data_IF_946680328617
#
_entry.id   IF_946680328617
#
_cell.length_a   1.000
_cell.length_b   1.000
_cell.length_c   1.000
_cell.angle_alpha   90.00
_cell.angle_beta   90.00
_cell.angle_gamma   90.00
#
_symmetry.space_group_name_H-M   'P 1'
#
loop_
_entity.id
_entity.type
_entity.pdbx_description
1 polymer ?
#
# COMPACT_ATOMS: atom_id res chain seq x y z
N UNK A 1 17.56 8.63 0.52
CA UNK A 1 16.71 7.80 -0.70
C UNK A 1 15.70 8.08 -1.09
N UNK A 2 15.93 8.78 -2.41
CA UNK A 2 14.33 9.07 -3.03
C UNK A 2 13.29 7.82 -3.45
N UNK A 3 12.39 7.23 -2.30
CA UNK A 3 11.60 6.86 -2.13
C UNK A 3 10.39 6.23 -3.66
N UNK A 4 10.26 7.60 -3.90
CA UNK A 4 9.65 7.68 -5.08
C UNK A 4 9.07 7.81 -6.62
N UNK A 5 10.39 6.76 -6.73
CA UNK A 5 10.50 6.08 -7.74
C UNK A 5 10.71 4.50 -8.04
N UNK A 6 10.34 3.81 -6.79
CA UNK A 6 10.71 2.30 -6.49
C UNK A 6 9.51 1.51 -7.29
N UNK A 7 10.20 0.82 -8.23
CA UNK A 7 8.73 0.19 -8.80
C UNK A 7 7.90 -0.82 -7.79
N UNK A 8 6.69 -1.27 -8.03
CA UNK A 8 5.80 -1.57 -7.13
C UNK A 8 5.61 -3.20 -7.53
N UNK A 9 5.33 -4.40 -7.36
CA UNK A 9 4.74 -5.25 -7.44
C UNK A 9 3.65 -5.85 -6.79
N UNK A 10 2.49 -6.29 -7.58
CA UNK A 10 1.20 -6.59 -6.51
C UNK A 10 1.45 -8.09 -6.56
N UNK A 11 2.11 -8.85 -5.59
CA UNK A 11 1.42 -10.33 -5.48
C UNK A 11 -0.39 -10.33 -5.67
N UNK A 12 -0.56 -12.05 -5.40
CA UNK A 12 -1.36 -12.35 -5.45
C UNK A 12 -2.70 -12.77 -4.19
N UNK A 13 -2.05 -12.40 -3.31
CA UNK A 13 -2.45 -12.23 -1.88
C UNK A 13 -3.52 -10.69 -1.78
N UNK A 14 -2.66 -9.91 -2.84
CA UNK A 14 -3.28 -8.15 -2.90
C UNK A 14 -4.72 -8.29 -4.04
N UNK A 15 -4.90 -9.16 -4.94
CA UNK A 15 -5.74 -9.45 -5.92
C UNK A 15 -7.01 -9.77 -5.52
N UNK A 16 -7.19 -10.60 -3.99
CA UNK A 16 -8.18 -11.55 -3.52
C UNK A 16 -9.24 -10.69 -3.82
N UNK A 17 -9.28 -9.55 -3.73
CA UNK A 17 -10.37 -8.68 -3.54
C UNK A 17 -11.31 -7.87 -5.26
N UNK A 18 -10.66 -8.81 -6.25
CA UNK A 18 -11.05 -8.52 -7.24
C UNK A 18 -10.80 -7.88 -8.16
N UNK A 19 -9.14 -6.88 -7.84
CA UNK A 19 -8.59 -5.68 -8.54
C UNK A 19 -7.49 -6.64 -9.31
N UNK A 20 -7.37 -6.14 -10.39
CA UNK A 20 -6.16 -6.25 -11.79
C UNK A 20 -5.06 -6.38 -10.77
N UNK A 21 -3.84 -7.10 -11.26
CA UNK A 21 -2.32 -6.59 -11.07
C UNK A 21 -1.88 -5.16 -11.45
N UNK A 22 -2.26 -4.98 -12.53
CA UNK A 22 -1.80 -3.52 -12.38
C UNK A 22 -2.84 -2.00 -11.98
N UNK A 23 -3.90 -2.42 -11.67
CA UNK A 23 -4.57 -1.31 -11.26
C UNK A 23 -4.34 -1.21 -9.54
N UNK A 24 -3.60 -2.12 -9.32
CA UNK A 24 -3.22 -2.25 -7.90
C UNK A 24 -2.04 -1.39 -7.73
N UNK A 25 -1.01 -2.14 -8.60
CA UNK A 25 0.46 -1.43 -9.10
C UNK A 25 0.06 0.46 -9.24
N UNK A 26 -0.61 0.74 -10.18
CA UNK A 26 -0.88 2.08 -10.56
C UNK A 26 -1.33 2.70 -9.26
N UNK A 27 -2.71 1.65 -8.30
CA UNK A 27 -2.96 2.77 -7.51
C UNK A 27 -1.90 3.13 -6.28
N UNK A 28 -0.83 2.18 -6.26
CA UNK A 28 0.16 2.10 -5.46
C UNK A 28 1.19 3.48 -5.42
N UNK A 29 1.75 3.29 -6.38
CA UNK A 29 2.57 4.83 -7.50
C UNK A 29 1.95 6.13 -7.12
N UNK A 30 0.79 5.49 -7.39
CA UNK A 30 0.04 7.19 -7.21
C UNK A 30 -0.62 7.74 -6.04
N UNK A 31 -0.31 6.76 -4.95
CA UNK A 31 -0.89 6.57 -3.72
C UNK A 31 0.69 7.35 -2.75
N UNK A 32 1.89 7.91 -3.59
CA UNK A 32 3.34 8.17 -2.75
C UNK A 32 2.89 9.21 -2.07
N UNK A 33 2.16 10.14 -2.03
CA UNK A 33 2.09 11.12 -1.09
C UNK A 33 1.48 10.55 0.22
N UNK A 34 0.94 9.71 0.36
CA UNK A 34 0.05 8.99 1.45
C UNK A 34 1.13 7.76 2.05
N UNK A 35 2.36 7.64 1.96
CA UNK A 35 2.72 6.53 2.25
C UNK A 35 2.91 6.74 3.86
N UNK A 36 2.68 5.56 4.76
CA UNK A 36 3.23 5.87 6.28
C UNK A 36 3.52 4.27 6.86
N UNK A 37 4.63 4.82 7.14
CA UNK A 37 5.43 3.56 7.95
C UNK A 37 4.99 3.04 9.00
N UNK A 38 5.04 1.83 9.37
CA UNK A 38 3.82 1.26 9.94
C UNK A 38 4.32 0.07 11.17
N UNK A 39 5.61 -0.29 10.78
CA UNK A 39 6.26 -0.95 11.09
C UNK A 39 7.74 -1.09 11.47
N UNK A 40 8.46 -0.09 11.93
CA UNK A 40 10.00 0.54 11.89
C UNK A 40 10.59 -0.37 12.63
N UNK A 41 10.23 -1.40 13.70
CA UNK A 41 11.20 -2.35 13.93
C UNK A 41 10.64 -3.56 13.46
N UNK A 42 10.56 -4.15 12.07
CA UNK A 42 10.06 -4.99 11.30
C UNK A 42 10.76 -4.82 10.07
N UNK A 43 11.99 -5.75 9.55
CA UNK A 43 12.50 -5.98 8.27
C UNK A 43 12.18 -6.44 7.78
N UNK A 44 11.46 -6.86 6.24
CA UNK A 44 11.47 -5.56 5.51
C UNK A 44 10.11 -4.13 6.34
N UNK A 45 10.96 -2.72 6.20
CA UNK A 45 9.93 -2.36 6.51
C UNK A 45 8.30 -2.07 6.13
N UNK A 46 7.08 -1.82 6.69
CA UNK A 46 6.02 -1.79 6.34
C UNK A 46 5.76 -0.54 5.94
N UNK A 47 4.57 -0.70 4.97
CA UNK A 47 4.28 0.66 4.70
C UNK A 47 2.75 0.40 4.22
N UNK A 48 1.91 1.60 5.04
CA UNK A 48 0.44 1.59 4.86
C UNK A 48 0.12 2.47 3.81
N UNK A 49 -1.08 2.66 2.73
CA UNK A 49 -1.18 3.82 2.13
C UNK A 49 -2.82 4.17 1.50
N UNK A 50 -3.50 4.76 1.10
CA UNK A 50 -4.68 4.73 0.92
C UNK A 50 -4.45 5.58 -0.70
N UNK A 51 -4.92 4.59 -1.53
CA UNK A 51 -5.01 4.43 -3.35
C UNK A 51 -6.55 4.27 -3.36
N UNK A 52 -6.62 4.46 -5.12
CA UNK A 52 -7.85 4.88 -5.53
C UNK A 52 -7.67 4.21 -6.33
N UNK A 53 -8.71 3.04 -6.90
CA UNK A 53 -9.06 2.42 -7.90
C UNK A 53 -10.31 2.69 -8.66
N UNK A 54 -10.36 3.36 -9.54
CA UNK A 54 -11.57 3.85 -10.83
C UNK A 54 -12.45 5.08 -9.22
N UNK A 55 -13.45 4.54 -9.08
CA UNK A 55 -14.17 5.55 -8.16
C UNK A 55 -14.04 4.62 -6.75
N UNK A 56 -13.60 3.59 -6.57
CA UNK A 56 -13.25 3.03 -5.12
C UNK A 56 -12.33 3.73 -4.50
N UNK A 57 -12.29 3.99 -2.61
CA UNK A 57 -11.13 4.02 -2.12
C UNK A 57 -10.61 2.61 -1.66
N UNK A 58 -9.10 2.51 -1.77
CA UNK A 58 -8.52 1.21 -1.16
C UNK A 58 -7.12 1.18 -0.52
N UNK A 59 -7.67 0.09 0.81
CA UNK A 59 -6.76 0.24 1.60
C UNK A 59 -5.29 -0.37 1.29
N UNK A 60 -4.44 0.08 1.69
CA UNK A 60 -3.06 -1.07 0.18
C UNK A 60 -2.34 -0.90 2.07
N UNK A 61 -1.42 -2.44 1.82
CA UNK A 61 0.06 -2.58 2.33
C UNK A 61 0.93 -2.96 1.77
N UNK A 62 2.34 -2.53 1.79
CA UNK A 62 3.41 -3.10 1.19
C UNK A 62 4.50 -3.06 1.98
N UNK A 63 5.13 -3.93 1.75
CA UNK A 63 6.56 -4.26 1.85
C UNK A 63 7.76 -3.79 1.71
N UNK A 64 8.71 -2.52 1.76
CA UNK A 64 10.14 -2.37 0.46
C UNK A 64 10.96 -3.31 0.94
N UNK A 65 11.54 -3.47 0.05
CA UNK A 65 12.82 -4.60 -0.10
C UNK A 65 14.47 -3.82 0.09
N UNK A 66 13.88 -2.30 0.04
CA UNK A 66 15.01 -1.14 -0.88
C UNK A 66 15.17 -1.27 -2.08
N UNK A 67 14.62 -1.84 -3.13
CA UNK A 67 14.83 -1.85 -4.64
C UNK A 67 13.11 -1.80 -4.72
N UNK A 68 12.45 -1.91 -4.23
CA UNK A 68 10.94 -1.92 -4.86
C UNK A 68 9.85 -2.39 -3.76
N UNK A 69 8.80 -1.91 -3.84
CA UNK A 69 7.75 -2.46 -3.37
C UNK A 69 7.17 -3.27 -3.74
N UNK A 70 6.82 -4.63 -2.48
CA UNK A 70 5.64 -5.40 -2.79
C UNK A 70 4.58 -5.62 -1.92
N UNK A 71 3.52 -5.14 -2.74
CA UNK A 71 2.17 -4.86 -2.62
C UNK A 71 1.32 -6.20 -2.21
N UNK A 72 1.26 -6.50 -0.89
CA UNK A 72 0.35 -8.08 -0.55
C UNK A 72 -1.03 -7.36 0.19
N UNK A 73 -1.70 -6.24 -0.08
CA UNK A 73 -3.01 -6.36 0.68
C UNK A 73 -3.50 -5.15 0.01
N UNK A 74 -4.71 -5.58 -1.04
CA UNK A 74 -5.57 -4.28 -1.55
C UNK A 74 -7.00 -4.56 -1.61
N UNK A 75 -8.04 -3.81 -0.46
CA UNK A 75 -9.27 -4.28 -0.71
C UNK A 75 -10.03 -3.17 -0.06
N UNK A 76 -11.10 -3.10 -0.70
CA UNK A 76 -12.12 -1.72 -0.87
C UNK A 76 -13.38 -2.36 -0.66
N UNK A 77 -14.43 -2.11 0.22
CA UNK A 77 -14.19 -0.28 1.16
C UNK A 77 -12.88 -0.65 2.19
N UNK A 78 -12.31 0.76 2.71
CA UNK A 78 -11.46 0.86 3.33
C UNK A 78 -12.20 0.59 4.56
N UNK A 79 -11.13 -0.36 5.32
CA UNK A 79 -11.42 -0.33 7.09
C UNK A 79 -11.44 0.35 7.51
N UNK A 80 -12.40 0.43 8.79
CA UNK A 80 -12.09 1.32 10.19
C UNK A 80 -11.08 1.02 10.79
N UNK A 81 -10.52 -0.19 10.74
CA UNK A 81 -9.30 -0.66 11.55
C UNK A 81 -8.25 0.06 11.07
N UNK A 82 -7.61 -0.28 9.70
CA UNK A 82 -7.31 0.37 8.44
C UNK A 82 -6.78 1.45 8.87
N UNK A 83 -8.08 2.46 8.46
CA UNK A 83 -8.04 3.70 9.03
C UNK A 83 -7.73 4.35 10.04
N UNK A 84 -7.89 3.63 11.24
CA UNK A 84 -7.30 3.74 12.67
C UNK A 84 -5.46 4.02 12.81
N UNK A 85 -5.36 2.64 12.36
CA UNK A 85 -3.77 2.23 12.41
C UNK A 85 -2.95 3.37 11.66
N UNK A 86 -3.51 3.47 10.20
CA UNK A 86 -3.06 4.73 9.63
C UNK A 86 -2.60 6.23 10.03
N UNK A 87 -3.63 6.42 10.87
CA UNK A 87 -3.62 7.84 11.40
C UNK A 87 -2.81 7.38 12.46
N UNK A 88 -2.64 6.61 13.87
CA UNK A 88 -1.73 6.38 14.71
C UNK A 88 -0.34 6.47 14.69
N UNK A 89 -0.06 5.64 12.99
CA UNK A 89 0.87 5.61 12.54
C UNK A 89 1.74 7.32 11.45
N UNK A 90 0.76 7.92 11.88
CA UNK A 90 1.31 9.08 11.07
C UNK A 90 2.00 10.38 11.81
N UNK A 91 1.38 10.33 13.03
CA UNK A 91 2.27 10.95 14.73
C UNK A 91 4.09 10.92 14.38
#
# INVERSE_FOLDING_TARGET
MNDAKKPAVAIESALKHGFTKDEVERAWMNAQGSWRMVRKDKWPPHFMAFGRIGNRDVEMIAYSTGSQFVIFHAKSPVGAKFKREYNENGR
#
